data_IF_510857613396
#
_entry.id   IF_510857613396
#
_cell.length_a   1.000
_cell.length_b   1.000
_cell.length_c   1.000
_cell.angle_alpha   90.00
_cell.angle_beta   90.00
_cell.angle_gamma   90.00
#
_symmetry.space_group_name_H-M   'P 1'
#
loop_
_entity.id
_entity.type
_entity.pdbx_description
1 polymer ?
#
# COMPACT_ATOMS: atom_id res chain seq x y z
N UNK A 1 9.58 -26.22 14.21
CA UNK A 1 10.54 -25.17 14.78
C UNK A 1 10.74 -26.11 16.54
N UNK A 2 9.39 -26.42 16.88
CA UNK A 2 9.92 -26.97 18.01
C UNK A 2 10.96 -27.80 18.74
N UNK A 3 11.01 -28.97 17.79
CA UNK A 3 12.32 -29.62 17.82
C UNK A 3 13.51 -29.33 17.87
N UNK A 4 13.72 -27.99 17.12
CA UNK A 4 15.07 -27.60 16.39
C UNK A 4 15.32 -26.13 17.67
N UNK A 5 14.45 -25.83 18.43
CA UNK A 5 14.28 -24.88 19.69
C UNK A 5 14.79 -25.96 20.51
N UNK A 6 14.42 -27.34 20.70
CA UNK A 6 14.94 -27.89 21.85
C UNK A 6 16.19 -28.32 21.99
N UNK A 7 16.58 -28.94 19.97
CA UNK A 7 18.14 -29.06 20.09
C UNK A 7 18.96 -27.82 20.25
N UNK A 8 18.28 -26.77 19.93
CA UNK A 8 19.10 -25.47 20.89
C UNK A 8 19.80 -25.43 22.25
N UNK A 9 18.31 -25.66 22.55
CA UNK A 9 18.79 -25.10 24.42
C UNK A 9 19.39 -26.27 24.91
N UNK A 10 19.51 -27.66 24.49
CA UNK A 10 20.06 -28.38 25.10
C UNK A 10 21.54 -28.24 24.52
N UNK A 11 22.42 -27.34 23.62
CA UNK A 11 23.49 -27.66 22.77
C UNK A 11 24.30 -27.13 23.79
N UNK A 12 25.61 -27.37 24.29
CA UNK A 12 26.23 -26.58 25.11
C UNK A 12 27.46 -26.01 24.64
N UNK A 13 27.35 -25.85 23.07
CA UNK A 13 28.47 -25.12 22.39
C UNK A 13 27.58 -24.60 21.04
N UNK A 14 26.83 -23.03 21.45
CA UNK A 14 26.03 -22.16 20.30
C UNK A 14 26.88 -20.96 19.63
N UNK A 15 27.34 -21.43 18.47
CA UNK A 15 28.21 -20.35 17.55
C UNK A 15 27.13 -19.36 16.92
N UNK A 16 27.61 -18.48 16.38
CA UNK A 16 26.82 -17.57 15.87
C UNK A 16 26.00 -18.10 15.14
N UNK A 17 26.47 -19.33 14.26
CA UNK A 17 25.96 -19.62 12.77
C UNK A 17 24.19 -20.58 13.30
N UNK A 18 24.77 -21.29 14.34
CA UNK A 18 23.37 -21.56 15.62
C UNK A 18 22.42 -21.01 15.64
N UNK A 19 22.91 -19.96 16.43
CA UNK A 19 22.00 -18.93 16.78
C UNK A 19 21.34 -18.18 15.46
N UNK A 20 21.87 -17.85 14.73
CA UNK A 20 21.15 -17.27 12.87
C UNK A 20 20.32 -18.43 12.24
N UNK A 21 20.64 -19.45 12.50
CA UNK A 21 19.55 -20.81 11.75
C UNK A 21 18.85 -20.78 12.61
N UNK A 22 18.54 -20.53 13.67
CA UNK A 22 17.35 -20.50 14.65
C UNK A 22 16.23 -19.36 14.47
N UNK A 23 17.18 -18.06 14.53
CA UNK A 23 16.24 -16.83 13.93
C UNK A 23 15.62 -17.00 13.13
N UNK A 24 16.70 -17.52 11.83
CA UNK A 24 15.74 -17.53 10.33
C UNK A 24 14.78 -18.43 10.26
N UNK A 25 15.22 -19.63 11.13
CA UNK A 25 13.79 -20.61 11.38
C UNK A 25 12.33 -19.93 11.75
N UNK A 26 12.64 -19.20 12.67
CA UNK A 26 11.38 -18.86 13.51
C UNK A 26 10.98 -17.39 12.59
N UNK A 27 11.73 -16.64 11.76
CA UNK A 27 11.75 -15.72 11.17
C UNK A 27 10.82 -15.79 9.77
N UNK A 28 11.39 -17.33 9.09
CA UNK A 28 10.83 -17.21 8.08
C UNK A 28 8.98 -18.26 8.30
N UNK A 29 9.14 -18.92 9.46
CA UNK A 29 7.76 -19.11 9.95
C UNK A 29 6.76 -18.42 10.52
N UNK A 30 7.20 -16.91 10.14
CA UNK A 30 6.21 -16.29 10.57
C UNK A 30 6.46 -15.78 12.04
N UNK A 31 7.34 -16.18 13.00
CA UNK A 31 7.18 -16.59 14.59
C UNK A 31 8.16 -15.28 14.87
N UNK A 32 7.57 -13.87 14.29
CA UNK A 32 8.94 -13.05 14.19
C UNK A 32 9.49 -12.14 15.88
N UNK A 33 8.17 -12.70 16.39
CA UNK A 33 8.52 -12.02 18.00
C UNK A 33 9.46 -13.04 18.83
N UNK A 34 9.96 -14.34 18.44
CA UNK A 34 10.10 -15.31 18.79
C UNK A 34 11.49 -15.31 18.42
N UNK A 35 12.04 -14.74 17.28
CA UNK A 35 12.99 -14.47 16.40
C UNK A 35 13.82 -13.32 17.25
N UNK A 36 12.85 -12.42 17.29
CA UNK A 36 13.32 -11.27 17.79
C UNK A 36 13.83 -11.69 19.02
N UNK A 37 13.32 -12.45 20.25
CA UNK A 37 13.68 -12.55 21.37
C UNK A 37 15.08 -13.05 21.20
N UNK A 38 15.37 -14.04 20.55
CA UNK A 38 16.48 -15.00 20.26
C UNK A 38 17.74 -14.06 19.55
N UNK A 39 17.23 -13.06 18.71
CA UNK A 39 18.32 -12.18 18.07
C UNK A 39 18.78 -11.08 18.88
N UNK A 40 17.75 -10.73 19.96
CA UNK A 40 18.20 -10.19 21.16
C UNK A 40 19.33 -10.44 21.93
N UNK A 41 18.79 -12.21 22.99
CA UNK A 41 19.90 -12.47 23.20
C UNK A 41 21.15 -12.86 22.98
N UNK A 42 21.23 -12.94 21.22
CA UNK A 42 22.86 -13.54 20.28
C UNK A 42 24.40 -12.48 21.20
N UNK A 43 24.90 -13.09 21.48
CA UNK A 43 26.31 -13.05 22.02
C UNK A 43 26.67 -11.77 20.77
N UNK A 44 26.94 -12.53 19.77
CA UNK A 44 27.68 -11.77 18.79
C UNK A 44 26.03 -12.35 17.51
N UNK A 45 26.28 -10.86 16.78
CA UNK A 45 25.30 -11.04 16.09
C UNK A 45 26.80 -10.85 14.58
N UNK A 46 25.66 -11.24 13.58
CA UNK A 46 26.36 -10.99 12.06
C UNK A 46 25.52 -10.34 11.09
N UNK A 47 26.13 -9.85 10.05
CA UNK A 47 24.76 -9.40 8.56
C UNK A 47 24.20 -10.64 8.29
N UNK A 48 24.06 -11.55 8.29
CA UNK A 48 23.05 -12.82 7.91
C UNK A 48 22.14 -12.77 9.15
N UNK A 49 22.47 -12.36 10.71
CA UNK A 49 20.97 -12.38 11.53
C UNK A 49 20.33 -11.19 11.18
N UNK A 50 20.98 -10.71 11.05
CA UNK A 50 20.71 -9.07 11.04
C UNK A 50 19.45 -9.22 9.61
N UNK A 51 19.72 -9.57 8.57
CA UNK A 51 18.90 -9.08 7.49
C UNK A 51 17.73 -10.67 7.54
N UNK A 52 18.45 -11.51 8.37
CA UNK A 52 17.06 -12.68 8.73
C UNK A 52 16.16 -11.79 9.25
N UNK A 53 16.46 -10.96 10.49
CA UNK A 53 15.22 -10.48 10.70
C UNK A 53 14.36 -9.41 10.38
N UNK A 54 15.40 -8.81 9.74
CA UNK A 54 14.56 -7.08 8.70
C UNK A 54 13.95 -8.00 8.05
N UNK A 55 14.35 -9.38 6.94
CA UNK A 55 13.72 -10.21 5.89
C UNK A 55 12.29 -10.50 6.88
N UNK A 56 12.18 -11.14 7.85
CA UNK A 56 10.93 -11.55 8.67
C UNK A 56 10.42 -10.73 9.19
N UNK A 57 10.48 -9.22 9.85
CA UNK A 57 9.15 -8.40 9.95
C UNK A 57 8.92 -7.82 8.45
N UNK A 58 9.57 -7.76 7.45
CA UNK A 58 9.37 -7.17 6.25
C UNK A 58 7.92 -8.51 5.27
N UNK A 59 8.07 -9.11 5.82
CA UNK A 59 7.53 -10.68 5.47
C UNK A 59 5.79 -10.71 5.97
N UNK A 60 5.96 -10.89 7.10
CA UNK A 60 5.06 -10.32 8.51
C UNK A 60 4.09 -8.98 7.99
N UNK A 61 4.62 -8.19 7.70
CA UNK A 61 4.03 -6.57 7.04
C UNK A 61 4.48 -5.50 8.41
N UNK A 62 5.29 -5.82 8.98
CA UNK A 62 6.07 -5.18 9.98
C UNK A 62 6.89 -4.29 9.66
N UNK A 63 6.62 -3.19 8.70
CA UNK A 63 7.37 -2.86 7.88
C UNK A 63 8.31 -1.53 8.56
N UNK A 64 7.78 -0.84 9.53
CA UNK A 64 8.12 -0.15 10.61
C UNK A 64 9.78 -0.50 11.34
N UNK A 65 9.02 -1.92 11.83
CA UNK A 65 10.27 -2.23 12.72
C UNK A 65 11.27 -2.85 11.45
N UNK A 66 11.34 -3.21 10.61
CA UNK A 66 11.81 -4.01 9.56
C UNK A 66 13.10 -2.82 8.91
N UNK A 67 12.51 -1.29 9.03
CA UNK A 67 13.48 -0.20 9.30
C UNK A 67 14.15 0.26 9.59
N UNK A 68 13.79 0.32 11.36
CA UNK A 68 14.16 0.57 12.18
C UNK A 68 15.55 -0.12 12.75
N UNK A 69 14.99 -1.89 12.51
CA UNK A 69 16.14 -2.64 12.80
C UNK A 69 17.19 -2.50 11.10
N UNK A 70 16.80 -2.21 10.15
CA UNK A 70 18.09 -1.71 9.29
C UNK A 70 18.94 -0.36 9.41
N UNK A 71 18.27 0.28 9.98
CA UNK A 71 19.47 1.56 10.85
C UNK A 71 19.58 1.26 12.07
N UNK A 72 19.51 0.68 13.12
CA UNK A 72 20.19 -0.33 14.03
C UNK A 72 21.20 -1.03 13.27
N UNK A 73 21.60 -1.39 12.30
CA UNK A 73 22.26 -2.08 12.16
C UNK A 73 22.97 -1.84 11.24
N UNK A 74 23.41 -0.75 10.36
CA UNK A 74 23.83 0.21 10.31
C UNK A 74 24.62 0.92 11.08
N UNK A 75 23.87 1.16 12.07
CA UNK A 75 24.29 2.54 13.13
C UNK A 75 25.64 1.15 14.40
N UNK A 76 25.57 -0.26 14.05
CA UNK A 76 25.96 -0.82 14.90
C UNK A 76 27.18 -0.99 13.78
N UNK A 77 27.28 -0.16 12.86
CA UNK A 77 28.32 -0.77 12.15
C UNK A 77 28.54 -1.76 10.89
N UNK A 78 27.60 -2.81 10.98
CA UNK A 78 26.82 -3.73 10.04
C UNK A 78 26.91 -3.00 8.55
N UNK A 79 27.38 -3.80 7.81
CA UNK A 79 27.46 -3.04 5.71
C UNK A 79 26.10 -4.42 5.36
N UNK A 80 25.27 -3.77 5.34
CA UNK A 80 24.16 -4.49 4.37
C UNK A 80 24.39 -5.51 3.52
N UNK A 81 23.83 -6.54 2.99
CA UNK A 81 23.99 -7.85 2.27
C UNK A 81 22.58 -7.29 1.36
N UNK A 82 23.06 -7.89 -0.12
CA UNK A 82 21.31 -8.32 -1.15
C UNK A 82 20.12 -8.19 0.22
N UNK A 83 19.78 -8.94 0.92
CA UNK A 83 18.81 -9.49 1.49
C UNK A 83 18.42 -9.15 2.33
N UNK A 84 19.10 -8.07 3.03
CA UNK A 84 18.91 -6.63 3.84
C UNK A 84 18.32 -5.64 3.34
N UNK A 85 19.21 -5.12 2.08
CA UNK A 85 18.47 -4.02 0.93
C UNK A 85 17.74 -4.56 0.56
N UNK A 86 17.08 -5.06 0.00
CA UNK A 86 15.80 -6.04 -0.82
C UNK A 86 14.75 -5.89 0.37
N UNK A 87 14.85 -6.48 1.37
CA UNK A 87 14.39 -6.39 2.34
C UNK A 87 13.98 -4.80 2.84
N UNK A 88 14.13 -3.73 3.30
CA UNK A 88 14.59 -2.83 3.38
C UNK A 88 13.60 -1.65 2.23
N UNK A 89 14.33 -1.90 0.86
CA UNK A 89 13.87 -1.19 0.07
C UNK A 89 12.30 -2.08 -0.20
N UNK A 90 11.84 -3.26 0.40
CA UNK A 90 10.13 -3.12 -0.08
C UNK A 90 9.20 -2.79 1.46
N UNK A 91 10.39 -2.45 2.30
CA UNK A 91 9.47 -1.92 3.81
C UNK A 91 9.38 -0.23 3.16
N UNK A 92 10.47 0.34 2.69
CA UNK A 92 10.51 1.47 1.96
C UNK A 92 9.07 1.52 1.14
N UNK A 93 8.96 0.86 0.25
CA UNK A 93 7.84 0.82 -0.50
C UNK A 93 6.04 0.92 -0.40
N UNK A 94 6.03 0.33 0.81
CA UNK A 94 5.13 -0.43 1.75
C UNK A 94 4.69 1.00 2.85
N UNK A 95 5.96 1.93 3.15
CA UNK A 95 5.22 2.82 3.78
C UNK A 95 5.78 4.00 3.09
N UNK A 96 6.32 4.17 1.53
CA UNK A 96 6.48 5.38 1.38
C UNK A 96 7.48 5.75 1.53
N UNK A 97 8.40 5.49 2.58
CA UNK A 97 9.58 6.09 2.83
C UNK A 97 10.70 6.35 1.69
N UNK A 98 10.63 7.30 0.32
CA UNK A 98 10.92 7.70 -0.34
C UNK A 98 12.68 7.86 -0.16
N UNK A 99 13.05 9.36 0.74
CA UNK A 99 14.32 9.52 1.33
C UNK A 99 14.86 8.49 1.52
N UNK A 100 14.82 7.57 2.48
CA UNK A 100 15.53 6.06 2.99
C UNK A 100 15.85 5.16 1.92
N UNK A 101 14.78 5.38 0.66
CA UNK A 101 14.75 4.31 -0.41
C UNK A 101 16.14 4.73 -1.54
N UNK A 102 15.91 6.59 -1.69
CA UNK A 102 16.84 7.19 -2.10
C UNK A 102 18.57 6.98 -1.53
N UNK A 103 18.34 6.58 0.11
CA UNK A 103 19.58 6.92 0.35
C UNK A 103 20.48 4.90 0.36
N UNK A 104 19.42 3.90 0.42
CA UNK A 104 18.80 2.95 -0.06
C UNK A 104 20.41 2.41 -1.54
N UNK A 105 19.31 3.42 -2.54
CA UNK A 105 19.99 3.13 -3.89
C UNK A 105 21.59 3.76 -4.19
N UNK A 106 21.70 4.93 -3.51
CA UNK A 106 22.69 5.64 -3.42
C UNK A 106 23.80 4.75 -2.79
N UNK A 107 23.62 4.03 -1.66
CA UNK A 107 24.16 3.04 -1.28
C UNK A 107 24.94 2.10 -1.93
N UNK A 108 24.11 0.99 -2.64
CA UNK A 108 24.20 0.65 -3.65
C UNK A 108 25.44 0.58 -4.77
N UNK A 109 25.13 1.76 -5.20
CA UNK A 109 25.54 2.73 -6.59
C UNK A 109 26.99 2.58 -5.72
N UNK A 110 27.04 3.19 -4.56
CA UNK A 110 28.90 3.79 -4.16
C UNK A 110 29.38 2.67 -3.61
N UNK A 111 28.64 1.34 -3.54
CA UNK A 111 29.09 -0.10 -3.07
C UNK A 111 29.96 -0.79 -4.33
N UNK A 112 29.02 -0.41 -5.57
CA UNK A 112 29.32 -1.02 -6.50
C UNK A 112 28.83 -2.94 -6.41
N UNK A 113 27.62 -2.26 -5.84
CA UNK A 113 26.23 -4.01 -6.20
C UNK A 113 26.09 -3.92 -7.07
N UNK A 114 25.95 -5.24 -7.76
CA UNK A 114 25.51 -5.45 -9.05
C UNK A 114 24.26 -5.13 -9.17
N UNK A 115 23.86 -4.70 -9.95
CA UNK A 115 21.83 -4.43 -9.94
C UNK A 115 21.47 -5.87 -11.11
N UNK A 116 21.27 -6.82 -10.00
CA UNK A 116 20.78 -8.17 -10.59
C UNK A 116 19.15 -8.32 -10.73
N UNK A 117 18.46 -9.47 -10.91
CA UNK A 117 16.96 -9.03 -11.17
C UNK A 117 16.28 -8.56 -9.63
N UNK A 118 16.72 -9.29 -9.08
CA UNK A 118 16.11 -9.35 -7.73
C UNK A 118 16.22 -7.93 -6.91
N UNK A 119 17.43 -7.37 -7.13
CA UNK A 119 17.86 -5.78 -6.63
C UNK A 119 16.98 -4.97 -7.28
N UNK A 120 17.02 -4.71 -8.95
CA UNK A 120 16.12 -4.05 -9.51
C UNK A 120 14.88 -4.23 -10.05
N UNK A 121 14.44 -5.30 -10.02
CA UNK A 121 12.61 -5.06 -9.43
C UNK A 121 12.43 -4.65 -7.78
N UNK A 122 12.96 -4.52 -6.83
CA UNK A 122 12.70 -3.89 -5.81
C UNK A 122 12.82 -2.44 -5.48
N UNK A 123 14.04 -1.87 -6.56
CA UNK A 123 14.35 -0.57 -6.57
C UNK A 123 12.96 -0.13 -7.66
N UNK A 124 12.59 -0.78 -8.93
CA UNK A 124 11.82 -0.24 -9.48
C UNK A 124 10.64 -0.45 -8.54
N UNK A 125 10.04 -1.36 -7.74
CA UNK A 125 8.89 -1.22 -6.69
C UNK A 125 8.59 -0.20 -5.79
N UNK A 126 10.24 0.20 -5.55
CA UNK A 126 10.01 1.40 -4.49
C UNK A 126 9.85 2.48 -4.61
N UNK A 127 10.34 2.73 -6.37
CA UNK A 127 10.52 3.89 -6.66
C UNK A 127 8.93 4.66 -7.58
N UNK A 128 8.30 3.70 -7.84
CA UNK A 128 7.33 3.27 -8.41
C UNK A 128 5.93 3.45 -7.60
N UNK A 129 6.24 2.64 -6.16
CA UNK A 129 4.99 2.95 -4.76
C UNK A 129 5.20 4.13 -4.28
N UNK A 130 6.84 5.29 -4.12
CA UNK A 130 6.74 6.28 -4.11
C UNK A 130 6.50 7.59 -4.83
N UNK A 131 5.66 7.02 -5.89
CA UNK A 131 5.25 8.05 -7.39
C UNK A 131 6.72 8.64 -7.91
N UNK A 132 7.98 8.78 -7.62
CA UNK A 132 9.18 9.13 -8.62
C UNK A 132 9.15 7.43 -9.94
N UNK A 133 8.33 7.89 -10.32
CA UNK A 133 8.53 7.14 -11.75
C UNK A 133 9.25 6.96 -13.04
N UNK A 134 10.07 8.30 -13.18
CA UNK A 134 11.18 8.74 -13.96
C UNK A 134 12.07 7.67 -13.60
N UNK A 135 12.52 7.87 -11.96
CA UNK A 135 13.55 7.09 -11.32
C UNK A 135 13.48 5.70 -11.74
N UNK A 136 12.48 5.43 -11.85
CA UNK A 136 11.71 3.59 -11.44
C UNK A 136 12.25 3.60 -12.86
N UNK A 137 11.52 3.89 -13.96
CA UNK A 137 11.68 3.90 -15.40
C UNK A 137 13.37 3.83 -15.38
N UNK A 138 14.25 4.34 -15.05
CA UNK A 138 15.56 4.12 -15.34
C UNK A 138 16.21 3.68 -14.60
N UNK A 139 15.77 2.94 -13.56
CA UNK A 139 16.37 1.57 -13.21
C UNK A 139 16.02 0.39 -13.55
N UNK A 140 14.80 0.64 -14.71
CA UNK A 140 14.06 -0.20 -15.41
C UNK A 140 14.72 -0.50 -16.49
N UNK A 141 15.37 0.46 -16.95
CA UNK A 141 15.76 0.42 -18.19
C UNK A 141 17.61 0.13 -18.25
N UNK A 142 17.94 0.13 -16.86
CA UNK A 142 18.97 -0.28 -16.62
C UNK A 142 19.39 -1.83 -16.42
N UNK A 143 18.47 -2.18 -15.91
CA UNK A 143 18.43 -3.68 -15.25
C UNK A 143 18.47 -4.71 -17.06
N UNK A 144 19.75 -5.35 -16.86
CA UNK A 144 20.02 -6.62 -17.64
C UNK A 144 19.36 -7.57 -17.78
N UNK A 145 18.38 -7.86 -17.13
CA UNK A 145 16.86 -8.90 -16.70
C UNK A 145 16.18 -8.45 -16.24
N UNK A 146 14.92 -8.20 -17.25
CA UNK A 146 13.40 -7.59 -16.14
C UNK A 146 12.75 -8.97 -16.56
N UNK A 147 12.08 -9.12 -14.85
CA UNK A 147 10.58 -10.41 -14.64
C UNK A 147 9.28 -9.24 -14.88
N UNK A 148 8.04 -10.35 -14.96
CA UNK A 148 6.76 -10.22 -14.75
C UNK A 148 6.60 -9.17 -13.56
N UNK A 149 7.75 -9.11 -12.67
CA UNK A 149 7.62 -8.50 -11.25
C UNK A 149 7.94 -6.86 -11.37
N UNK A 150 8.99 -6.54 -12.32
CA UNK A 150 9.52 -5.31 -13.09
C UNK A 150 8.86 -4.88 -14.06
N UNK A 151 8.05 -5.50 -14.84
CA UNK A 151 6.75 -4.75 -15.29
C UNK A 151 5.73 -4.57 -14.58
N UNK A 152 5.10 -5.07 -14.14
CA UNK A 152 3.89 -5.15 -13.24
C UNK A 152 3.96 -3.73 -12.22
N UNK A 153 5.10 -3.76 -11.72
CA UNK A 153 5.50 -2.61 -10.98
C UNK A 153 5.94 -1.31 -11.33
N UNK A 154 6.52 -1.15 -12.11
CA UNK A 154 6.37 0.25 -13.52
C UNK A 154 5.20 0.63 -13.83
N UNK A 155 4.01 -0.40 -14.31
CA UNK A 155 2.60 -0.15 -14.87
C UNK A 155 1.70 0.33 -13.67
N UNK A 156 1.92 -0.72 -12.73
CA UNK A 156 1.50 -0.06 -11.34
C UNK A 156 1.62 1.05 -10.98
N UNK A 157 3.13 1.35 -11.09
CA UNK A 157 3.72 3.27 -10.38
C UNK A 157 2.86 4.09 -11.62
N UNK A 158 3.03 4.05 -12.79
CA UNK A 158 2.07 5.24 -14.17
C UNK A 158 0.67 5.15 -13.37
N UNK A 159 -0.28 4.82 -12.92
CA UNK A 159 -1.58 4.31 -12.59
C UNK A 159 -1.79 5.44 -11.69
N UNK A 160 -0.61 5.48 -10.30
CA UNK A 160 -0.84 6.94 -9.52
C UNK A 160 -0.51 8.37 -9.59
N UNK A 161 0.28 8.19 -10.99
CA UNK A 161 1.03 9.13 -11.59
C UNK A 161 -0.29 9.57 -12.88
N UNK A 162 -1.46 9.48 -12.94
CA UNK A 162 -2.46 9.94 -13.85
C UNK A 162 -2.30 11.52 -14.71
N UNK A 163 -1.24 11.33 -15.55
CA UNK A 163 -0.95 12.46 -16.55
C UNK A 163 -1.11 12.01 -17.77
N UNK A 164 -2.14 12.20 -18.76
CA UNK A 164 -2.20 11.64 -20.51
C UNK A 164 -1.02 11.16 -20.83
N UNK A 165 0.16 11.59 -20.61
CA UNK A 165 1.47 11.02 -21.27
C UNK A 165 1.59 9.67 -20.68
N UNK A 166 1.52 9.43 -19.52
CA UNK A 166 1.83 8.07 -18.78
C UNK A 166 1.06 7.30 -19.32
N UNK A 167 -0.05 7.44 -19.74
CA UNK A 167 -0.99 6.11 -20.15
C UNK A 167 -0.39 5.47 -21.76
N UNK A 168 0.15 6.28 -22.44
CA UNK A 168 0.86 6.01 -23.44
C UNK A 168 1.85 5.07 -23.38
N UNK A 169 3.11 5.69 -21.97
CA UNK A 169 4.22 4.96 -21.74
C UNK A 169 3.79 3.58 -21.05
N UNK A 170 2.22 3.63 -20.38
CA UNK A 170 2.30 2.53 -19.70
C UNK A 170 1.73 1.29 -20.89
N UNK A 171 0.81 1.64 -21.89
CA UNK A 171 0.52 0.76 -23.11
C UNK A 171 1.80 -0.02 -23.79
N UNK A 172 2.80 1.28 -23.69
CA UNK A 172 4.04 0.86 -24.73
C UNK A 172 4.78 -0.14 -24.05
N UNK A 173 5.11 0.01 -22.35
CA UNK A 173 5.21 -1.08 -21.44
C UNK A 173 4.35 -2.59 -21.54
N UNK A 174 3.78 -2.38 -21.29
CA UNK A 174 2.59 -3.49 -21.42
C UNK A 174 2.89 -4.20 -23.18
N UNK A 175 2.54 -3.39 -24.31
CA UNK A 175 3.27 -4.29 -25.51
C UNK A 175 4.79 -5.01 -25.39
N UNK A 176 6.22 -4.07 -25.27
CA UNK A 176 6.96 -4.48 -24.82
C UNK A 176 7.40 -5.84 -24.32
N UNK A 177 6.45 -6.01 -23.21
CA UNK A 177 6.67 -7.29 -22.32
C UNK A 177 6.80 -8.62 -23.24
N UNK A 178 5.75 -8.91 -24.34
CA UNK A 178 5.09 -10.19 -25.49
C UNK A 178 6.33 -9.59 -26.84
N UNK A 179 6.44 -8.63 -27.15
CA UNK A 179 6.80 -8.11 -28.42
C UNK A 179 8.44 -7.94 -28.55
N UNK A 180 9.09 -7.66 -27.25
CA UNK A 180 10.50 -7.47 -27.61
C UNK A 180 11.23 -8.59 -25.96
N UNK A 181 10.75 -8.89 -25.32
CA UNK A 181 11.17 -9.94 -24.04
C UNK A 181 10.66 -10.91 -23.97
N UNK A 182 9.60 -11.51 -24.88
CA UNK A 182 8.65 -12.39 -25.15
C UNK A 182 7.98 -13.34 -23.83
N UNK A 183 7.94 -11.91 -22.60
CA UNK A 183 7.27 -12.72 -21.36
C UNK A 183 5.46 -11.81 -21.41
N UNK A 184 4.79 -13.44 -21.75
CA UNK A 184 3.85 -13.31 -21.81
C UNK A 184 2.60 -12.55 -20.45
N UNK A 185 1.81 -11.64 -20.81
CA UNK A 185 1.46 -10.72 -19.70
C UNK A 185 0.50 -11.71 -19.29
N UNK A 186 -0.14 -11.54 -17.60
CA UNK A 186 -0.46 -12.07 -16.59
C UNK A 186 -1.94 -11.89 -16.36
N UNK A 187 -2.70 -11.49 -15.46
CA UNK A 187 -3.97 -11.33 -15.06
C UNK A 187 -3.67 -9.77 -14.45
N UNK A 188 -2.00 -10.01 -13.44
CA UNK A 188 -1.78 -8.53 -12.72
C UNK A 188 -1.38 -7.85 -13.36
N UNK A 189 -0.86 -7.69 -14.96
CA UNK A 189 -0.81 -6.92 -15.80
C UNK A 189 -1.98 -5.97 -16.54
N UNK A 190 -2.92 -7.11 -16.94
CA UNK A 190 -4.09 -7.00 -17.47
C UNK A 190 -4.99 -5.75 -16.60
N UNK A 191 -4.76 -6.38 -15.08
CA UNK A 191 -5.10 -5.09 -14.15
C UNK A 191 -5.01 -4.11 -13.74
N UNK A 192 -3.50 -3.98 -13.80
CA UNK A 192 -2.85 -2.36 -13.80
C UNK A 192 -3.04 -1.81 -15.18
N UNK A 193 -3.27 -2.09 -16.12
CA UNK A 193 -3.89 -1.71 -18.04
C UNK A 193 -4.83 -1.37 -17.45
N UNK A 194 -5.68 -2.00 -16.93
CA UNK A 194 -7.11 -1.66 -16.72
C UNK A 194 -7.63 -0.55 -15.85
N UNK A 195 -6.54 -0.41 -15.04
CA UNK A 195 -6.98 0.43 -13.93
C UNK A 195 -6.02 2.24 -14.48
N UNK A 196 -4.82 1.78 -15.28
CA UNK A 196 -4.37 3.09 -16.02
C UNK A 196 -5.61 3.29 -16.93
N UNK A 197 -6.18 2.97 -17.89
CA UNK A 197 -6.55 3.65 -18.43
C UNK A 197 -7.99 3.47 -18.03
N UNK A 198 -8.42 2.99 -16.88
CA UNK A 198 -9.51 3.62 -16.45
C UNK A 198 -9.60 4.93 -15.30
N UNK A 199 -8.66 5.14 -14.35
CA UNK A 199 -8.48 6.65 -14.35
C UNK A 199 -8.20 7.58 -15.38
N UNK A 200 -8.06 7.22 -16.56
CA UNK A 200 -7.49 7.94 -17.69
C UNK A 200 -8.92 8.44 -17.99
N UNK A 201 -10.38 7.80 -17.81
CA UNK A 201 -11.25 8.18 -18.73
C UNK A 201 -11.59 7.13 -19.34
N UNK A 202 -10.45 6.53 -20.15
CA UNK A 202 -10.35 5.45 -21.88
C UNK A 202 -11.22 4.06 -21.25
N UNK A 203 -12.74 4.53 -20.82
CA UNK A 203 -13.77 2.89 -20.26
C UNK A 203 -13.40 2.64 -21.13
N UNK A 204 -13.64 2.58 -22.51
CA UNK A 204 -13.85 1.76 -23.70
C UNK A 204 -12.71 1.03 -24.17
N UNK A 205 -11.55 1.66 -23.81
CA UNK A 205 -10.43 0.81 -23.98
C UNK A 205 -10.30 -0.18 -22.83
N UNK A 206 -10.57 0.33 -21.96
CA UNK A 206 -10.67 -0.37 -20.79
C UNK A 206 -11.38 -1.65 -20.36
N UNK A 207 -12.92 -1.38 -21.39
CA UNK A 207 -13.85 -2.63 -21.21
C UNK A 207 -12.94 -3.66 -22.81
N UNK A 208 -12.15 -2.74 -23.66
CA UNK A 208 -11.79 -4.02 -24.81
C UNK A 208 -10.92 -4.92 -23.77
N UNK A 209 -10.26 -4.25 -23.36
CA UNK A 209 -8.59 -4.95 -22.76
C UNK A 209 -9.32 -5.67 -21.24
N UNK A 210 -10.45 -5.89 -20.82
CA UNK A 210 -11.11 -6.94 -20.26
C UNK A 210 -11.92 -8.36 -20.81
N UNK A 211 -12.23 -7.72 -22.05
CA UNK A 211 -12.85 -8.77 -23.35
C UNK A 211 -12.02 -9.11 -23.90
N UNK A 212 -10.79 -8.94 -24.48
CA UNK A 212 -9.88 -9.15 -25.65
C UNK A 212 -8.93 -10.36 -24.33
N UNK A 213 -8.70 -10.15 -22.97
CA UNK A 213 -7.52 -10.97 -22.36
C UNK A 213 -7.70 -12.64 -22.30
N UNK A 214 -6.20 -12.83 -22.49
CA UNK A 214 -6.66 -14.49 -22.99
C UNK A 214 -6.74 -15.30 -21.95
N UNK A 215 -6.73 -14.53 -20.33
CA UNK A 215 -7.36 -15.42 -19.05
C UNK A 215 -8.75 -14.61 -18.79
N UNK A 216 -9.19 -15.24 -18.22
CA UNK A 216 -10.50 -14.56 -17.29
C UNK A 216 -10.25 -13.42 -15.74
N UNK A 217 -10.94 -12.15 -16.15
CA UNK A 217 -10.79 -11.23 -15.29
C UNK A 217 -11.04 -11.96 -14.01
N UNK A 218 -10.14 -11.67 -13.00
CA UNK A 218 -10.03 -11.83 -11.32
C UNK A 218 -11.09 -10.40 -10.87
N UNK A 219 -11.37 -10.64 -9.27
CA UNK A 219 -11.26 -9.51 -8.55
C UNK A 219 -10.64 -7.95 -8.79
N UNK A 220 -9.71 -8.43 -9.25
CA UNK A 220 -8.90 -6.95 -8.99
C UNK A 220 -9.02 -6.51 -10.50
N UNK A 221 -9.29 -6.85 -11.63
CA UNK A 221 -9.79 -5.98 -13.18
C UNK A 221 -10.74 -5.83 -13.08
N UNK A 222 -12.01 -6.54 -12.84
CA UNK A 222 -13.04 -6.21 -12.57
C UNK A 222 -13.39 -4.91 -11.44
N UNK A 223 -13.13 -5.28 -10.47
CA UNK A 223 -13.01 -3.50 -9.52
C UNK A 223 -12.44 -2.54 -9.87
N UNK A 224 -11.18 -2.61 -10.64
CA UNK A 224 -10.76 -1.46 -11.63
C UNK A 224 -11.66 -0.83 -12.47
N UNK A 225 -12.09 -1.95 -13.18
CA UNK A 225 -13.21 -1.37 -14.20
C UNK A 225 -14.43 -0.92 -13.53
N UNK A 226 -14.91 -1.29 -12.34
CA UNK A 226 -15.86 -1.05 -11.68
C UNK A 226 -15.87 0.39 -10.99
N UNK A 227 -14.63 0.63 -10.43
CA UNK A 227 -13.86 2.38 -9.52
C UNK A 227 -14.14 3.23 -10.89
N UNK A 228 -13.33 2.22 -12.38
CA UNK A 228 -13.37 3.62 -13.57
C UNK A 228 -15.08 4.13 -13.68
N UNK A 229 -15.74 3.19 -14.13
CA UNK A 229 -17.39 3.27 -14.09
C UNK A 229 -17.58 4.42 -13.18
N UNK A 230 -17.48 4.10 -11.75
CA UNK A 230 -18.03 4.67 -10.32
C UNK A 230 -17.18 6.41 -10.59
N UNK A 231 -15.94 6.49 -11.04
CA UNK A 231 -15.29 8.13 -11.57
C UNK A 231 -15.73 8.58 -11.91
N UNK A 232 -16.31 8.18 -13.79
CA UNK A 232 -16.32 8.60 -14.90
C UNK A 232 -18.07 8.32 -14.88
N UNK A 233 -18.89 8.06 -14.07
CA UNK A 233 -20.03 8.15 -14.27
C UNK A 233 -20.78 7.07 -15.56
N UNK A 234 -20.14 6.27 -16.08
CA UNK A 234 -20.64 5.34 -16.81
C UNK A 234 -21.48 3.87 -16.28
N UNK A 235 -22.83 4.13 -15.84
CA UNK A 235 -24.01 3.15 -15.13
C UNK A 235 -23.91 1.75 -15.64
N UNK A 236 -23.79 1.85 -17.12
CA UNK A 236 -24.25 0.82 -17.74
C UNK A 236 -22.97 -0.12 -17.96
N UNK A 237 -21.63 0.31 -18.28
CA UNK A 237 -20.79 -0.83 -17.95
C UNK A 237 -20.20 -0.57 -16.84
N UNK A 238 -20.71 0.00 -15.15
CA UNK A 238 -20.44 -0.17 -14.08
C UNK A 238 -21.44 -2.02 -13.69
N UNK A 239 -22.79 -1.20 -14.09
CA UNK A 239 -23.98 -2.45 -14.52
C UNK A 239 -23.37 -3.82 -14.73
N UNK A 240 -22.92 -4.11 -16.31
CA UNK A 240 -22.37 -5.46 -16.44
C UNK A 240 -21.18 -5.84 -15.73
N UNK A 241 -20.42 -4.94 -15.21
CA UNK A 241 -19.37 -5.24 -14.54
C UNK A 241 -19.57 -6.03 -12.86
N UNK A 242 -20.67 -5.75 -12.42
CA UNK A 242 -21.15 -6.18 -11.56
C UNK A 242 -21.70 -7.51 -11.21
N UNK A 243 -22.51 -7.56 -12.60
CA UNK A 243 -23.31 -8.89 -13.04
C UNK A 243 -22.10 -9.89 -13.28
N UNK A 244 -20.84 -9.41 -14.00
CA UNK A 244 -20.04 -10.06 -14.17
C UNK A 244 -19.37 -10.44 -12.52
N UNK A 245 -19.14 -9.78 -12.40
CA UNK A 245 -18.42 -10.32 -10.25
C UNK A 245 -19.52 -11.07 -10.02
N UNK A 246 -20.86 -11.21 -10.18
CA UNK A 246 -22.25 -12.26 -9.05
C UNK A 246 -21.81 -13.24 -9.46
N UNK A 247 -22.18 -13.28 -10.96
CA UNK A 247 -21.95 -14.70 -11.88
C UNK A 247 -21.18 -15.34 -11.48
N UNK A 248 -19.64 -14.78 -11.39
CA UNK A 248 -18.16 -15.63 -10.50
C UNK A 248 -17.95 -15.88 -9.59
N UNK A 249 -19.16 -15.52 -8.70
CA UNK A 249 -18.74 -15.50 -7.20
C UNK A 249 -17.79 -14.57 -6.40
N UNK A 250 -17.28 -13.95 -7.13
CA UNK A 250 -16.05 -12.71 -6.67
C UNK A 250 -16.92 -11.93 -5.89
N UNK A 251 -18.44 -11.65 -5.41
CA UNK A 251 -19.03 -10.65 -4.57
C UNK A 251 -18.33 -10.46 -3.10
N UNK A 252 -18.06 -9.36 -2.98
CA UNK A 252 -17.60 -9.04 -1.70
C UNK A 252 -17.96 -7.65 -1.55
N UNK A 253 -18.53 -6.47 -0.58
CA UNK A 253 -18.93 -5.75 0.26
C UNK A 253 -18.45 -4.73 -0.76
N UNK A 254 -17.82 -4.23 -0.60
CA UNK A 254 -17.50 -3.00 -1.76
C UNK A 254 -17.51 -3.44 -3.16
N UNK A 255 -17.98 -4.01 -3.91
CA UNK A 255 -18.73 -3.86 -5.04
C UNK A 255 -20.01 -3.32 -5.11
N UNK A 256 -20.80 -3.47 -3.87
CA UNK A 256 -22.07 -3.37 -4.29
C UNK A 256 -21.90 -1.65 -3.68
N UNK A 257 -21.02 -1.39 -2.95
CA UNK A 257 -20.61 0.29 -2.63
C UNK A 257 -20.45 0.43 -4.00
N UNK A 258 -19.30 0.30 -4.48
CA UNK A 258 -19.30 1.07 -6.10
C UNK A 258 -20.38 1.65 -7.11
N UNK A 259 -21.15 0.47 -7.04
CA UNK A 259 -22.52 0.06 -7.75
C UNK A 259 -23.28 1.34 -7.25
N UNK A 260 -23.78 1.19 -6.08
CA UNK A 260 -24.27 2.57 -5.24
C UNK A 260 -24.03 3.91 -5.22
N UNK A 261 -22.80 4.03 -5.72
CA UNK A 261 -22.04 5.06 -6.15
C UNK A 261 -22.25 5.54 -7.31
N UNK A 262 -22.05 4.63 -8.54
CA UNK A 262 -22.34 4.90 -9.63
C UNK A 262 -23.91 5.40 -9.94
N UNK A 263 -24.82 4.35 -9.19
CA UNK A 263 -26.39 4.94 -9.28
C UNK A 263 -26.92 6.09 -8.70
N UNK A 264 -26.10 6.38 -7.90
CA UNK A 264 -26.52 7.57 -6.90
C UNK A 264 -25.68 8.52 -7.64
N UNK A 265 -24.81 9.02 -8.71
CA UNK A 265 -24.04 9.89 -9.69
C UNK A 265 -25.05 10.01 -10.53
N UNK A 266 -25.81 8.60 -10.98
CA UNK A 266 -26.39 9.10 -12.18
C UNK A 266 -28.10 9.48 -12.12
N UNK A 267 -28.15 10.06 -10.39
CA UNK A 267 -29.69 10.05 -9.95
C UNK A 267 -30.62 9.11 -9.77
N UNK A 268 -30.11 7.93 -9.63
CA UNK A 268 -30.69 6.72 -9.99
C UNK A 268 -30.97 6.23 -8.69
N UNK A 269 -32.05 7.02 -7.58
CA UNK A 269 -31.97 6.32 -6.00
C UNK A 269 -32.44 5.80 -5.78
N UNK A 270 -33.84 5.11 -6.40
CA UNK A 270 -34.44 3.85 -6.36
C UNK A 270 -33.28 2.70 -6.39
N UNK A 271 -32.86 2.34 -7.09
CA UNK A 271 -31.35 1.15 -7.45
C UNK A 271 -30.49 1.47 -6.69
N UNK A 272 -30.40 2.43 -5.93
CA UNK A 272 -29.22 2.79 -4.30
C UNK A 272 -30.32 2.14 -3.37
N UNK A 273 -31.67 2.80 -3.37
CA UNK A 273 -32.19 1.94 -2.29
C UNK A 273 -32.10 0.32 -2.54
N UNK A 274 -32.36 -0.04 -3.21
CA UNK A 274 -32.54 -1.83 -3.48
C UNK A 274 -31.09 -2.58 -3.81
N UNK A 275 -29.96 -1.87 -3.96
CA UNK A 275 -28.50 -2.09 -3.03
C UNK A 275 -28.45 -2.16 -1.76
N UNK A 276 -28.63 -1.00 -1.25
CA UNK A 276 -28.56 -1.01 0.36
C UNK A 276 -29.61 -2.36 1.19
N UNK A 277 -30.59 -2.42 0.67
CA UNK A 277 -31.60 -3.41 1.17
C UNK A 277 -31.16 -4.78 1.01
N UNK A 278 -30.61 -4.97 -0.03
CA UNK A 278 -30.06 -6.13 -0.82
C UNK A 278 -28.89 -6.40 0.29
N UNK A 279 -28.01 -5.35 0.71
CA UNK A 279 -26.30 -5.96 1.26
C UNK A 279 -27.08 -5.87 3.11
N UNK A 280 -28.24 -5.17 3.90
CA UNK A 280 -28.21 -5.68 5.11
C UNK A 280 -29.31 -6.96 5.06
N UNK A 281 -30.09 -7.26 4.03
CA UNK A 281 -30.61 -8.89 3.51
C UNK A 281 -29.04 -9.75 3.69
N UNK A 282 -27.93 -9.35 3.09
CA UNK A 282 -26.89 -10.27 3.22
C UNK A 282 -26.06 -10.45 4.34
N UNK A 283 -26.69 -9.64 5.30
CA UNK A 283 -25.59 -9.34 6.62
C UNK A 283 -23.92 -8.83 6.11
N UNK A 284 -23.96 -8.06 5.26
CA UNK A 284 -22.58 -7.77 4.64
C UNK A 284 -22.21 -6.72 5.79
N UNK A 285 -20.93 -7.35 6.55
CA UNK A 285 -20.58 -5.86 7.43
C UNK A 285 -19.83 -5.30 6.84
N UNK A 286 -20.19 -4.35 6.57
CA UNK A 286 -19.82 -2.58 6.12
C UNK A 286 -18.71 -2.65 7.45
N UNK A 287 -17.62 -1.92 7.12
CA UNK A 287 -16.38 -1.49 8.30
C UNK A 287 -16.45 -0.15 8.36
N UNK A 288 -17.64 0.66 8.82
CA UNK A 288 -17.17 1.91 9.01
C UNK A 288 -16.20 2.34 9.40
N UNK A 289 -15.71 3.38 8.06
CA UNK A 289 -14.58 3.97 8.02
C UNK A 289 -14.71 4.44 10.05
N UNK A 290 -12.98 4.07 10.26
CA UNK A 290 -12.49 4.92 11.72
C UNK A 290 -11.64 5.26 11.39
N UNK A 291 -11.31 6.68 12.77
CA UNK A 291 -10.61 7.55 12.82
C UNK A 291 -9.72 7.40 14.11
N UNK A 292 -8.75 7.42 14.61
CA UNK A 292 -8.12 7.37 15.55
C UNK A 292 -7.30 8.43 16.34
N UNK A 293 -7.86 8.90 17.51
CA UNK A 293 -6.99 10.17 17.81
C UNK A 293 -6.36 9.83 19.49
N UNK A 294 -5.37 9.49 19.19
CA UNK A 294 -4.46 9.19 20.60
C UNK A 294 -4.20 10.86 21.55
N UNK A 295 -5.11 11.18 22.65
CA UNK A 295 -5.01 12.11 23.52
C UNK A 295 -4.51 11.27 24.93
N UNK A 296 -3.19 12.22 25.40
CA UNK A 296 -2.82 11.56 26.80
C UNK A 296 -2.47 10.32 26.92
N UNK A 297 -2.11 9.28 26.01
CA UNK A 297 -1.95 7.96 26.01
C UNK A 297 -2.87 7.07 25.60
N UNK A 298 -4.13 8.08 25.35
CA UNK A 298 -5.48 7.18 25.56
C UNK A 298 -5.77 7.35 23.95
N UNK A 299 -6.33 6.16 22.95
CA UNK A 299 -6.79 5.97 22.38
C UNK A 299 -7.75 6.11 21.83
N UNK A 300 -8.74 7.32 21.39
CA UNK A 300 -9.93 7.36 21.42
C UNK A 300 -10.35 7.07 19.56
N UNK A 301 -11.09 5.91 19.36
CA UNK A 301 -11.49 5.64 18.63
C UNK A 301 -12.95 6.33 17.68
N UNK A 302 -12.86 6.68 16.81
CA UNK A 302 -14.25 7.65 16.39
C UNK A 302 -14.80 7.16 15.22
N UNK A 303 -15.71 5.86 14.60
CA UNK A 303 -16.65 5.62 13.85
C UNK A 303 -17.55 6.21 13.35
N UNK A 304 -17.52 6.38 11.73
CA UNK A 304 -17.95 6.71 10.85
C UNK A 304 -19.67 6.54 10.97
N UNK A 305 -20.54 7.36 11.27
CA UNK A 305 -22.17 7.12 11.31
C UNK A 305 -22.04 7.32 13.15
N UNK A 306 -21.32 6.35 14.00
CA UNK A 306 -21.40 6.45 15.32
C UNK A 306 -21.94 8.04 16.19
N UNK A 307 -23.31 7.60 16.45
CA UNK A 307 -23.66 8.79 17.59
C UNK A 307 -23.78 8.13 18.63
N UNK A 308 -22.92 7.20 19.66
CA UNK A 308 -22.96 6.87 20.58
C UNK A 308 -22.11 7.77 21.48
N UNK A 309 -21.46 8.76 21.10
CA UNK A 309 -20.09 9.39 21.63
C UNK A 309 -21.22 10.28 22.91
N UNK A 310 -21.21 10.71 24.22
CA UNK A 310 -22.15 11.72 25.12
C UNK A 310 -21.40 12.91 24.43
N UNK A 311 -20.81 13.14 23.65
CA UNK A 311 -20.34 14.52 23.37
C UNK A 311 -20.15 14.78 21.80
N UNK A 312 -21.22 13.53 21.21
CA UNK A 312 -21.52 13.78 19.24
C UNK A 312 -21.77 14.81 19.34
N UNK A 313 -23.44 15.96 19.74
CA UNK A 313 -23.38 17.30 19.28
C UNK A 313 -22.74 18.27 19.12
N UNK A 314 -21.49 18.24 20.32
CA UNK A 314 -20.12 19.29 20.33
C UNK A 314 -19.59 18.84 19.44
N UNK A 315 -19.31 17.39 19.37
CA UNK A 315 -18.07 17.19 18.19
C UNK A 315 -18.52 17.65 16.61
N UNK A 316 -20.06 17.03 16.15
CA UNK A 316 -20.14 17.43 15.19
C UNK A 316 -20.80 19.85 14.91
N UNK A 317 -20.67 19.90 16.08
CA UNK A 317 -20.52 21.50 16.18
C UNK A 317 -19.73 22.46 15.84
N UNK A 318 -18.52 21.59 16.80
CA UNK A 318 -17.53 22.12 16.26
C UNK A 318 -16.49 21.56 15.04
N UNK A 319 -16.99 20.78 14.04
CA UNK A 319 -16.73 20.39 13.06
C UNK A 319 -17.32 21.25 12.04
N UNK A 320 -18.84 21.40 11.76
CA UNK A 320 -19.32 22.87 11.48
C UNK A 320 -18.60 23.49 11.23
N UNK A 321 -18.30 24.18 12.11
CA UNK A 321 -17.28 25.58 12.87
C UNK A 321 -15.96 25.72 11.88
N UNK A 322 -15.42 24.07 11.80
CA UNK A 322 -13.83 24.62 11.88
C UNK A 322 -14.23 24.06 9.84
N UNK A 323 -15.14 23.00 9.55
CA UNK A 323 -15.30 22.68 8.23
C UNK A 323 -16.19 24.52 7.42
N UNK A 324 -16.73 25.31 8.06
CA UNK A 324 -16.69 26.92 7.78
C UNK A 324 -15.80 27.65 7.02
N UNK A 325 -14.85 28.07 8.66
CA UNK A 325 -13.48 28.57 8.87
C UNK A 325 -12.37 27.85 7.77
N UNK A 326 -12.02 26.51 7.36
CA UNK A 326 -11.37 26.39 6.58
C UNK A 326 -11.72 26.43 4.81
N UNK A 327 -12.74 26.99 4.49
CA UNK A 327 -13.55 27.54 3.85
C UNK A 327 -13.02 28.89 3.01
N UNK A 328 -12.92 29.58 4.46
CA UNK A 328 -12.74 30.66 3.87
C UNK A 328 -11.20 31.04 4.21
N UNK A 329 -10.62 30.02 4.56
CA UNK A 329 -8.76 29.81 4.67
C UNK A 329 -8.00 30.02 3.02
N UNK A 330 -8.49 29.60 2.02
CA UNK A 330 -7.80 29.61 0.41
C UNK A 330 -7.98 31.10 0.44
N UNK A 331 -7.58 32.32 0.88
CA UNK A 331 -6.79 33.03 0.33
C UNK A 331 -5.62 33.16 0.89
N UNK A 332 -4.13 33.20 -0.11
CA UNK A 332 -3.05 33.77 -0.27
C UNK A 332 -2.08 32.98 0.67
N UNK A 333 -1.55 32.36 0.77
CA UNK A 333 0.50 32.25 1.45
C UNK A 333 0.58 33.19 1.25
N UNK A 334 1.94 33.61 2.45
CA UNK A 334 2.19 34.90 2.73
C UNK A 334 1.12 36.16 4.03
N UNK A 335 0.68 35.53 5.30
CA UNK A 335 1.26 36.13 6.01
C UNK A 335 0.78 35.37 7.78
N UNK A 336 1.84 35.56 8.83
CA UNK A 336 1.64 34.66 10.21
C UNK A 336 1.10 36.04 10.69
N UNK A 337 -0.41 35.88 11.28
CA UNK A 337 -1.16 36.60 12.33
C UNK A 337 -1.22 36.01 13.20
N UNK A 338 -0.03 35.89 14.40
CA UNK A 338 -0.46 35.65 16.13
C UNK A 338 -1.39 36.60 16.42
N UNK A 339 -2.74 36.62 16.71
CA UNK A 339 -3.34 37.01 17.67
C UNK A 339 -4.58 37.04 17.46
N UNK A 340 -4.97 35.47 17.76
CA UNK A 340 -6.27 34.55 18.17
C UNK A 340 -6.23 33.50 18.78
N UNK A 341 -4.82 33.11 19.37
CA UNK A 341 -4.94 32.10 20.33
C UNK A 341 -5.44 31.74 21.82
N UNK A 342 -5.80 33.22 22.14
CA UNK A 342 -6.47 32.86 23.40
C UNK A 342 -8.08 32.65 23.70
N UNK A 343 -8.39 32.15 22.83
CA UNK A 343 -9.73 31.40 22.82
C UNK A 343 -10.18 29.98 22.47
N UNK A 344 -9.31 29.27 22.41
CA UNK A 344 -9.18 27.97 22.13
C UNK A 344 -9.01 26.95 23.24
N UNK A 345 -8.52 27.77 24.36
CA UNK A 345 -7.55 26.68 25.41
C UNK A 345 -9.12 26.08 26.43
N UNK A 346 -10.23 26.26 25.92
CA UNK A 346 -11.48 25.79 26.60
C UNK A 346 -11.96 24.39 26.22
N UNK A 347 -10.98 23.78 25.12
CA UNK A 347 -11.30 21.89 24.48
C UNK A 347 -10.32 21.29 25.10
N UNK A 348 -10.50 19.80 25.88
CA UNK A 348 -9.83 19.35 26.42
C UNK A 348 -8.92 18.30 25.63
N UNK A 349 -9.47 18.26 23.98
CA UNK A 349 -9.09 17.30 23.19
C UNK A 349 -8.48 18.03 22.11
N UNK A 350 -7.47 19.54 22.06
CA UNK A 350 -6.74 20.00 21.28
C UNK A 350 -5.16 20.02 21.49
N UNK A 351 -4.70 19.04 22.24
CA UNK A 351 -3.35 18.76 22.26
C UNK A 351 -2.89 17.69 21.24
N UNK A 352 -2.65 18.26 19.90
CA UNK A 352 -1.84 17.58 18.63
C UNK A 352 -2.12 17.80 17.68
N UNK A 353 -1.50 18.16 16.71
CA UNK A 353 -1.83 18.16 15.42
C UNK A 353 -1.90 17.06 14.78
N UNK A 354 -3.09 16.62 14.04
CA UNK A 354 -3.98 15.63 13.66
C UNK A 354 -4.98 15.90 12.69
N UNK A 355 -5.11 15.82 11.40
CA UNK A 355 -6.28 16.01 10.79
C UNK A 355 -7.47 15.16 11.26
N UNK A 356 -8.85 15.90 11.24
CA UNK A 356 -10.11 14.76 10.92
C UNK A 356 -10.00 14.89 9.67
N UNK A 357 -10.83 13.66 9.44
CA UNK A 357 -11.21 13.78 7.63
C UNK A 357 -12.80 13.13 8.91
N UNK A 358 -13.75 14.26 8.27
CA UNK A 358 -15.15 13.77 8.83
C UNK A 358 -15.69 12.92 7.67
#
# INVERSE_FOLDING_TARGET
MVSARKLFDTSSNRDVITWTAVVNGYAKSGQVVHARQLFDQMPEKNVVSWSAMITGYAQVGLFEEALELFNDMLLAGFRPNYAGIVSALSACAFLGALDQGRWIHAFVDKNNMELDRVLGTALVDMYAKCGCIEVARRVFDEMPYRDVFAFTSLISGLVKSCRMGLVEEGLKIFESMNKSYGIKPGVEHYGCLVDLLGRAGMLEEAKKVVTEMPTEPDSYVLGALLNACSVHGDVELGKETVEGLVERSLDHSGIHVLLSNIYASANQWNDVENIRKGLEKKKVKKVPGCSLIEVDGVVWEFIAGDRSHVLMEDIILCSLVFNKHSKTLWIDDDYIITDSLEQVHACPLLGSKNKLFV
#
